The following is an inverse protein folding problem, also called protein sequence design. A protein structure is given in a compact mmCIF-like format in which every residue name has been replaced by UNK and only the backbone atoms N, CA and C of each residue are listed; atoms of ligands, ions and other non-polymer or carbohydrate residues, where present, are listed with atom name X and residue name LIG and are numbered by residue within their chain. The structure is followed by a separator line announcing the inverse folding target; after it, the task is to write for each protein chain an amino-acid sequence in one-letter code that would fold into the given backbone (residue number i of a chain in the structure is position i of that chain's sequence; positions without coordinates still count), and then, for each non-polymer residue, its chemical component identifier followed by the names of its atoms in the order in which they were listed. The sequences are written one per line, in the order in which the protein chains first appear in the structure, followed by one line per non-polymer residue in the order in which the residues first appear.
data_IF_685326705151
#
_entry.id   IF_685326705151
#
_cell.length_a   1.000
_cell.length_b   1.000
_cell.length_c   1.000
_cell.angle_alpha   90.00
_cell.angle_beta   90.00
_cell.angle_gamma   90.00
#
_symmetry.space_group_name_H-M   'P 1'
#
loop_
_entity.id
_entity.type
_entity.pdbx_description
1 polymer ?
#
# COMPACT_ATOMS: atom_id res chain seq x y z
N UNK A 1 18.61 7.36 -23.55
CA UNK A 1 17.67 6.02 -24.04
C UNK A 1 17.35 6.78 -25.63
N UNK A 2 17.84 5.42 -26.08
CA UNK A 2 17.18 5.07 -27.58
C UNK A 2 15.49 4.94 -27.47
N UNK A 3 14.76 5.60 -28.89
CA UNK A 3 13.16 5.33 -29.02
C UNK A 3 13.23 3.89 -28.95
N UNK A 4 13.86 2.64 -29.40
CA UNK A 4 14.01 1.05 -29.13
C UNK A 4 13.61 0.99 -27.68
N UNK A 5 14.55 1.55 -26.66
CA UNK A 5 14.53 0.81 -25.55
C UNK A 5 12.62 1.34 -24.43
N UNK A 6 12.08 2.41 -24.66
CA UNK A 6 11.20 3.14 -24.49
C UNK A 6 10.40 2.06 -24.96
N UNK A 7 10.34 1.81 -26.09
CA UNK A 7 9.01 1.14 -26.98
C UNK A 7 8.87 -0.69 -26.67
N UNK A 8 9.95 -0.90 -25.96
CA UNK A 8 10.14 -1.85 -25.41
C UNK A 8 9.94 -2.11 -24.05
N UNK A 9 10.02 -0.93 -23.09
CA UNK A 9 9.61 -1.15 -21.74
C UNK A 9 8.24 -0.81 -22.17
N UNK A 10 7.45 0.15 -23.14
CA UNK A 10 6.47 0.62 -22.78
C UNK A 10 5.31 -0.67 -23.09
N UNK A 11 5.76 -1.78 -24.47
CA UNK A 11 5.54 -2.99 -24.52
C UNK A 11 5.63 -4.14 -23.38
N UNK A 12 6.43 -4.07 -22.65
CA UNK A 12 6.28 -4.67 -21.32
C UNK A 12 5.54 -4.72 -20.17
N UNK A 13 5.27 -3.53 -20.17
CA UNK A 13 4.21 -2.86 -19.16
C UNK A 13 3.16 -3.00 -19.49
N UNK A 14 2.32 -2.66 -20.59
CA UNK A 14 1.22 -3.00 -21.00
C UNK A 14 0.88 -4.65 -21.16
N UNK A 15 1.81 -4.89 -20.99
CA UNK A 15 1.62 -6.76 -21.34
C UNK A 15 1.70 -7.18 -19.44
N UNK A 16 2.22 -6.51 -18.95
CA UNK A 16 2.00 -6.80 -17.69
C UNK A 16 1.11 -6.34 -16.84
N UNK A 17 0.70 -5.38 -16.98
CA UNK A 17 -0.84 -4.51 -16.53
C UNK A 17 -1.93 -4.33 -17.25
N UNK A 18 -2.16 -5.10 -18.02
CA UNK A 18 -3.15 -5.04 -19.14
C UNK A 18 -4.63 -3.96 -18.69
N UNK A 19 -5.03 -4.58 -17.63
CA UNK A 19 -6.40 -4.30 -17.09
C UNK A 19 -6.35 -3.04 -16.25
N UNK A 20 -5.10 -2.11 -16.07
CA UNK A 20 -4.89 -0.98 -15.68
C UNK A 20 -4.07 0.07 -16.32
N UNK A 21 -3.81 -0.49 -17.45
CA UNK A 21 -3.10 0.85 -17.83
C UNK A 21 -3.99 0.98 -19.58
N UNK A 22 -4.24 2.16 -19.66
CA UNK A 22 -5.37 2.85 -20.83
C UNK A 22 -3.98 2.98 -22.31
N UNK A 23 -4.14 1.22 -23.14
CA UNK A 23 -2.88 1.75 -23.83
C UNK A 23 -3.05 2.49 -24.77
N UNK A 24 -4.11 3.12 -25.20
CA UNK A 24 -4.39 4.33 -26.29
C UNK A 24 -3.78 5.62 -25.68
N UNK A 25 -3.05 6.16 -24.77
CA UNK A 25 -2.42 7.19 -24.41
C UNK A 25 -1.57 7.04 -23.80
N UNK A 26 -1.32 6.07 -23.50
CA UNK A 26 0.20 5.79 -22.27
C UNK A 26 1.26 6.33 -22.40
N UNK A 27 1.29 5.91 -24.04
CA UNK A 27 2.94 5.88 -24.58
C UNK A 27 3.26 7.57 -24.39
N UNK A 28 2.39 8.34 -25.09
CA UNK A 28 1.73 9.99 -25.55
C UNK A 28 2.21 10.75 -23.94
N UNK A 29 1.72 9.74 -22.55
CA UNK A 29 1.55 10.78 -21.67
C UNK A 29 3.06 10.54 -20.67
N UNK A 30 3.66 9.68 -21.27
CA UNK A 30 4.93 9.10 -20.91
C UNK A 30 5.47 10.00 -21.20
N UNK A 31 6.05 10.14 -22.84
CA UNK A 31 6.82 11.19 -23.30
C UNK A 31 6.48 12.42 -22.65
N UNK A 32 5.41 13.45 -22.28
CA UNK A 32 4.82 14.30 -22.16
C UNK A 32 5.46 14.32 -20.94
N UNK A 33 5.29 13.90 -19.99
CA UNK A 33 6.26 13.57 -18.94
C UNK A 33 7.22 13.59 -18.26
N UNK A 34 8.33 12.85 -19.54
CA UNK A 34 9.51 13.21 -19.42
C UNK A 34 10.17 14.54 -20.29
N UNK A 35 9.45 15.18 -21.09
CA UNK A 35 9.72 16.68 -21.80
C UNK A 35 9.36 17.68 -20.48
N UNK A 36 8.44 17.36 -19.59
CA UNK A 36 8.22 18.44 -19.04
C UNK A 36 9.50 18.41 -17.90
N UNK A 37 9.55 17.14 -17.21
CA UNK A 37 10.49 17.41 -15.92
C UNK A 37 11.92 17.30 -16.86
N UNK A 38 12.59 16.92 -17.95
CA UNK A 38 13.40 17.92 -18.85
C UNK A 38 13.45 19.70 -18.78
N UNK A 39 12.57 20.44 -19.37
CA UNK A 39 12.19 21.73 -19.01
C UNK A 39 12.50 22.17 -17.54
N UNK A 40 11.46 21.48 -17.21
CA UNK A 40 11.81 22.21 -15.64
C UNK A 40 13.18 21.81 -14.72
N UNK A 41 13.65 20.73 -15.15
CA UNK A 41 15.54 20.55 -14.66
C UNK A 41 15.76 20.33 -12.80
N UNK A 42 14.28 19.66 -12.48
CA UNK A 42 13.81 19.41 -11.20
C UNK A 42 14.67 18.65 -10.29
N UNK A 43 14.79 16.98 -11.44
CA UNK A 43 14.86 16.08 -10.91
C UNK A 43 14.99 14.92 -12.07
N UNK A 44 15.94 13.83 -11.88
CA UNK A 44 16.07 12.46 -12.88
C UNK A 44 14.38 12.04 -12.76
N UNK A 45 13.65 12.13 -14.48
CA UNK A 45 12.68 11.84 -15.04
C UNK A 45 12.08 10.45 -14.38
N UNK A 46 13.14 9.13 -14.01
CA UNK A 46 12.52 8.06 -13.81
C UNK A 46 11.74 8.02 -12.36
N UNK A 47 12.56 8.84 -11.62
CA UNK A 47 12.89 9.01 -9.65
C UNK A 47 11.38 9.32 -9.70
N UNK A 48 11.28 10.47 -10.80
CA UNK A 48 9.81 11.54 -10.51
C UNK A 48 8.43 10.78 -10.80
N UNK A 49 8.72 9.58 -11.82
CA UNK A 49 7.47 8.97 -12.74
C UNK A 49 7.32 7.64 -11.21
N UNK A 50 8.41 7.48 -10.82
CA UNK A 50 8.14 6.40 -9.86
C UNK A 50 7.51 7.06 -8.73
N UNK A 51 7.38 7.97 -8.31
CA UNK A 51 6.87 9.38 -7.21
C UNK A 51 5.63 9.11 -7.14
N UNK A 52 5.37 9.50 -8.94
CA UNK A 52 3.74 9.89 -9.35
C UNK A 52 2.94 8.71 -9.66
N UNK A 53 3.89 7.50 -9.84
CA UNK A 53 3.04 6.22 -9.90
C UNK A 53 2.75 5.91 -8.57
N UNK A 54 3.08 6.21 -7.37
CA UNK A 54 3.12 5.80 -6.11
C UNK A 54 1.65 6.94 -5.22
N UNK A 55 1.64 7.86 -6.26
CA UNK A 55 0.30 8.32 -5.26
C UNK A 55 -0.97 7.67 -6.05
N UNK A 56 -1.65 7.67 -4.47
CA UNK A 56 -3.22 7.06 -4.74
C UNK A 56 -3.84 7.77 -6.09
N UNK A 57 -4.57 7.59 -6.67
CA UNK A 57 -4.97 8.47 -7.63
C UNK A 57 -6.14 8.15 -7.33
N UNK A 58 -6.81 7.34 -6.53
CA UNK A 58 -8.12 7.49 -5.54
C UNK A 58 -8.24 7.14 -4.02
N UNK A 59 -8.63 7.85 -3.40
CA UNK A 59 -8.55 7.65 -1.90
C UNK A 59 -9.58 6.63 -1.57
N UNK A 60 -9.69 6.02 -2.50
CA UNK A 60 -11.05 4.67 -2.20
C UNK A 60 -10.90 3.53 -0.88
N UNK A 61 -9.86 3.08 -1.09
CA UNK A 61 -9.04 2.37 0.09
C UNK A 61 -8.76 3.25 0.96
N UNK A 62 -8.40 4.64 1.24
CA UNK A 62 -8.16 5.30 2.48
C UNK A 62 -10.14 5.42 2.94
N UNK A 63 -10.63 5.55 2.34
CA UNK A 63 -12.22 6.07 2.44
C UNK A 63 -12.76 4.36 2.99
N UNK A 64 -12.41 3.22 2.79
CA UNK A 64 -12.84 2.13 2.76
C UNK A 64 -12.43 1.99 4.06
N UNK A 65 -10.94 2.37 4.58
CA UNK A 65 -10.22 2.12 5.37
C UNK A 65 -10.92 3.07 6.89
N UNK A 66 -11.59 3.89 6.67
CA UNK A 66 -12.21 4.82 7.78
C UNK A 66 -13.49 4.32 7.75
N UNK A 67 -14.31 3.66 6.61
CA UNK A 67 -14.96 3.16 6.76
C UNK A 67 -15.23 1.77 8.10
N UNK A 68 -14.14 1.03 7.85
CA UNK A 68 -13.91 0.14 8.42
C UNK A 68 -13.39 0.85 10.06
N UNK A 69 -13.11 1.66 10.43
CA UNK A 69 -12.48 2.26 11.21
C UNK A 69 -13.96 2.65 12.19
N UNK A 70 -14.94 3.11 11.45
CA UNK A 70 -15.82 3.57 11.89
C UNK A 70 -16.48 2.01 13.21
N UNK A 71 -16.44 1.07 12.38
CA UNK A 71 -17.00 0.14 12.81
C UNK A 71 -16.28 -0.20 14.24
N UNK A 72 -15.27 -0.30 14.10
CA UNK A 72 -14.02 -0.32 14.85
C UNK A 72 -14.17 0.45 16.31
N UNK A 73 -14.18 1.68 16.37
CA UNK A 73 -14.19 2.69 17.04
C UNK A 73 -16.04 3.32 17.11
N UNK A 74 -16.94 1.98 18.18
CA UNK A 74 -18.34 2.30 18.15
C UNK A 74 -18.14 2.78 19.84
N UNK A 75 -19.53 3.13 19.64
CA UNK A 75 -19.86 4.35 20.95
C UNK A 75 -19.52 3.13 22.32
N UNK A 76 -19.61 1.86 22.80
CA UNK A 76 -19.30 1.02 23.78
C UNK A 76 -17.84 0.91 23.54
N UNK A 77 -16.44 1.56 22.42
CA UNK A 77 -15.36 1.26 22.67
C UNK A 77 -14.87 2.86 22.79
N UNK A 78 -15.93 3.92 22.98
CA UNK A 78 -14.70 5.18 23.01
C UNK A 78 -14.20 5.43 23.29
N UNK A 79 -13.94 4.91 24.45
CA UNK A 79 -12.60 5.01 25.51
C UNK A 79 -11.20 4.51 24.90
N UNK A 80 -11.76 3.63 24.50
CA UNK A 80 -10.18 2.88 23.91
C UNK A 80 -9.26 3.79 23.53
N UNK A 81 -7.44 3.65 24.33
CA UNK A 81 -6.35 4.38 24.25
C UNK A 81 -6.22 4.65 22.21
N UNK A 82 -5.46 5.61 21.56
CA UNK A 82 -5.42 5.99 20.47
C UNK A 82 -4.61 4.33 19.82
N UNK A 83 -3.46 4.17 20.73
CA UNK A 83 -2.57 2.93 20.44
C UNK A 83 -3.59 1.63 20.52
N UNK A 84 -4.18 1.29 21.33
CA UNK A 84 -4.79 0.34 21.22
C UNK A 84 -6.17 0.24 19.55
N UNK A 85 -6.52 1.76 19.32
CA UNK A 85 -7.24 1.54 18.35
C UNK A 85 -6.46 1.62 17.53
N UNK A 86 -5.57 2.26 17.31
CA UNK A 86 -4.47 1.98 15.96
C UNK A 86 -3.99 0.31 15.32
N UNK A 87 -4.11 -0.56 16.69
CA UNK A 87 -3.18 -1.71 16.61
C UNK A 87 -4.95 -2.51 15.86
N UNK A 88 -5.86 -2.55 16.43
CA UNK A 88 -7.27 -2.78 16.13
C UNK A 88 -7.66 -2.77 15.03
N UNK A 89 -7.38 -1.67 14.47
CA UNK A 89 -7.39 -1.28 13.27
C UNK A 89 -6.55 -1.97 11.87
N UNK A 90 -5.54 -2.16 12.25
CA UNK A 90 -4.19 -2.02 11.93
C UNK A 90 -4.71 -3.66 11.40
N UNK A 91 -4.96 -4.86 12.39
CA UNK A 91 -5.85 -6.07 11.99
C UNK A 91 -7.03 -6.29 11.22
N UNK A 92 -7.85 -5.35 11.42
CA UNK A 92 -9.24 -5.52 10.39
C UNK A 92 -8.69 -4.72 8.98
N UNK A 93 -7.74 -4.09 8.94
CA UNK A 93 -7.58 -3.41 7.41
C UNK A 93 -6.31 -4.81 6.90
N UNK A 94 -6.13 -5.46 7.94
CA UNK A 94 -5.03 -6.37 7.56
C UNK A 94 -5.16 -7.60 7.23
N UNK A 95 -6.73 -8.03 7.11
CA UNK A 95 -7.70 -9.03 7.93
C UNK A 95 -7.10 -10.63 7.34
N UNK A 96 -6.96 -10.55 5.83
CA UNK A 96 -6.60 -10.98 5.36
C UNK A 96 -5.04 -11.81 5.79
N UNK A 97 -3.97 -11.22 6.40
CA UNK A 97 -2.94 -11.55 6.90
C UNK A 97 -2.97 -12.46 8.28
N UNK A 98 -3.88 -11.56 8.76
CA UNK A 98 -4.72 -11.85 10.25
C UNK A 98 -4.82 -13.15 10.23
N UNK A 99 -5.87 -13.74 9.02
CA UNK A 99 -6.59 -15.09 8.76
C UNK A 99 -5.28 -16.06 8.62
N UNK A 100 -4.18 -15.81 7.57
CA UNK A 100 -2.68 -16.76 7.28
C UNK A 100 -1.94 -16.87 8.75
N UNK A 101 -2.33 -16.32 9.56
CA UNK A 101 -1.14 -16.38 11.01
C UNK A 101 -1.81 -17.67 11.96
N UNK A 102 -0.72 -18.52 11.88
CA UNK A 102 -0.91 -19.59 12.95
C UNK A 102 -1.15 -19.26 14.56
N UNK A 103 -2.48 -19.12 15.51
CA UNK A 103 -2.78 -18.51 16.03
C UNK A 103 -1.89 -19.73 17.33
N UNK A 104 -2.16 -20.69 17.36
CA UNK A 104 -1.30 -21.72 18.05
C UNK A 104 -0.03 -21.79 18.31
N UNK A 105 0.35 -21.36 17.20
CA UNK A 105 1.66 -21.20 17.21
C UNK A 105 2.31 -19.70 18.51
N UNK A 106 1.68 -18.59 17.40
CA UNK A 106 1.72 -17.46 18.56
C UNK A 106 1.03 -17.10 20.28
N UNK A 107 -0.20 -18.10 20.39
CA UNK A 107 -0.54 -18.04 21.70
C UNK A 107 0.75 -18.93 22.74
N UNK A 108 1.12 -19.93 22.10
CA UNK A 108 1.99 -20.61 22.47
C UNK A 108 3.32 -20.06 22.81
N UNK A 109 3.93 -19.12 21.95
CA UNK A 109 5.23 -18.51 21.82
C UNK A 109 4.96 -16.92 22.97
N UNK A 110 3.67 -16.60 22.81
CA UNK A 110 3.11 -15.52 23.91
C UNK A 110 2.98 -16.22 25.26
N UNK A 111 2.81 -17.58 25.29
CA UNK A 111 2.42 -17.85 26.58
C UNK A 111 4.02 -18.26 27.25
N UNK A 112 5.30 -18.77 26.79
CA UNK A 112 6.54 -18.75 26.62
C UNK A 112 7.41 -17.43 27.78
N UNK A 113 7.03 -16.30 26.60
CA UNK A 113 7.49 -14.96 26.61
C UNK A 113 6.46 -14.65 28.37
N UNK A 114 5.03 -14.40 28.57
CA UNK A 114 4.70 -14.21 29.40
C UNK A 114 5.04 -15.05 30.94
N UNK A 115 4.97 -16.45 30.85
CA UNK A 115 5.31 -17.22 32.28
C UNK A 115 6.25 -16.99 32.61
N UNK A 116 5.55 -16.08 33.51
CA UNK A 116 5.97 -15.83 35.31
C UNK A 116 6.52 -17.11 35.85
N UNK A 117 7.63 -17.52 36.05
CA UNK A 117 7.99 -18.58 37.10
C UNK A 117 7.22 -18.27 38.66
N UNK A 118 6.47 -19.26 38.53
CA UNK A 118 6.02 -18.49 39.79
C UNK A 118 6.58 -19.72 40.58
N UNK A 119 7.76 -19.28 41.46
CA UNK A 119 8.63 -19.84 42.50
C UNK A 119 7.61 -20.65 43.80
N UNK A 120 7.65 -21.96 43.46
CA UNK A 120 6.78 -22.50 44.81
C UNK A 120 8.17 -22.51 45.65
#
# INVERSE_FOLDING_TARGET
MSANEINESVKRLVTKYKNDIDIEYFKDEVLHFIKYVQEENVCNPVEMYRIFLTMPVCNASGERSFSLLKRVKNYLRSSLNQEHLSNLSLKVIENEVAQSLDYEFVINEFAKLKARKVLL
#
